data_IF_416778309107
#
_entry.id   IF_416778309107
#
_cell.length_a   1.000
_cell.length_b   1.000
_cell.length_c   1.000
_cell.angle_alpha   90.00
_cell.angle_beta   90.00
_cell.angle_gamma   90.00
#
_symmetry.space_group_name_H-M   'P 1'
#
loop_
_entity.id
_entity.type
_entity.pdbx_description
1 polymer ?
#
# COMPACT_ATOMS: atom_id res chain seq x y z
N UNK A 1 5.53 -16.94 7.82
CA UNK A 1 6.70 -16.49 7.23
C UNK A 1 8.31 -16.23 7.75
N UNK A 2 9.16 -16.55 6.85
CA UNK A 2 10.82 -16.39 7.45
C UNK A 2 10.59 -14.87 7.19
N UNK A 3 11.77 -14.11 8.20
CA UNK A 3 12.42 -12.89 7.45
C UNK A 3 12.91 -12.66 6.60
N UNK A 4 12.90 -12.32 5.69
CA UNK A 4 12.98 -11.62 3.99
C UNK A 4 13.94 -10.03 3.84
N UNK A 5 14.78 -9.84 3.44
CA UNK A 5 15.01 -8.65 3.46
C UNK A 5 15.16 -8.17 1.49
N UNK A 6 14.40 -6.88 1.18
CA UNK A 6 14.03 -6.58 -0.16
C UNK A 6 15.28 -5.47 -0.08
N UNK A 7 16.10 -5.57 -1.09
CA UNK A 7 16.98 -4.78 -1.87
C UNK A 7 16.52 -3.85 -3.50
N UNK A 8 16.16 -2.37 -2.84
CA UNK A 8 15.10 -1.74 -3.85
C UNK A 8 16.13 -0.53 -4.20
N UNK A 9 15.69 0.21 -4.90
CA UNK A 9 17.06 1.15 -6.04
C UNK A 9 16.56 2.38 -5.26
N UNK A 10 17.44 2.67 -4.22
CA UNK A 10 16.79 4.58 -3.70
C UNK A 10 16.49 5.22 -4.58
N UNK A 11 16.96 5.71 -5.99
CA UNK A 11 17.06 6.49 -6.69
C UNK A 11 15.62 6.72 -7.66
N UNK A 12 15.14 4.92 -7.68
CA UNK A 12 13.65 4.79 -8.19
C UNK A 12 12.92 4.63 -6.91
N UNK A 13 12.87 4.48 -5.82
CA UNK A 13 11.78 4.41 -4.74
C UNK A 13 11.55 5.60 -4.04
N UNK A 14 12.94 6.49 -3.55
CA UNK A 14 12.51 7.71 -3.17
C UNK A 14 11.76 8.90 -4.01
N UNK A 15 11.89 8.99 -5.27
CA UNK A 15 10.11 9.54 -5.59
C UNK A 15 8.55 9.15 -5.66
N UNK A 16 8.76 8.00 -5.16
CA UNK A 16 7.41 7.29 -5.18
C UNK A 16 6.96 7.53 -3.66
N UNK A 17 7.37 7.29 -3.16
CA UNK A 17 7.75 7.50 -1.24
C UNK A 17 6.87 8.85 -1.38
N UNK A 18 7.20 9.74 -1.96
CA UNK A 18 6.88 11.30 -1.73
C UNK A 18 5.19 11.22 -2.00
N UNK A 19 4.97 10.23 -3.25
CA UNK A 19 3.35 9.48 -3.89
C UNK A 19 2.58 8.86 -2.46
N UNK A 20 3.11 8.04 -2.23
CA UNK A 20 2.46 6.99 -1.06
C UNK A 20 2.51 8.05 0.39
N UNK A 21 3.57 8.76 0.66
CA UNK A 21 2.67 9.59 1.87
C UNK A 21 1.94 10.30 1.53
N UNK A 22 2.12 11.53 0.43
CA UNK A 22 0.63 11.91 0.13
C UNK A 22 -0.46 11.41 0.26
N UNK A 23 -0.81 9.81 -0.34
CA UNK A 23 -1.73 9.38 -0.53
C UNK A 23 -1.99 8.98 0.77
N UNK A 24 -1.08 8.17 2.14
CA UNK A 24 -1.08 7.49 3.33
C UNK A 24 -1.91 8.90 4.20
N UNK A 25 -1.39 10.01 4.12
CA UNK A 25 -1.86 11.04 5.34
C UNK A 25 -3.24 11.25 4.59
N UNK A 26 -3.57 11.59 3.22
CA UNK A 26 -5.15 11.51 2.98
C UNK A 26 -6.05 10.58 4.15
N UNK A 27 -5.60 9.40 3.68
CA UNK A 27 -6.57 8.00 4.77
C UNK A 27 -5.98 8.18 5.84
N UNK A 28 -5.18 9.28 6.51
CA UNK A 28 -5.54 9.80 8.56
C UNK A 28 -7.44 10.09 8.69
N UNK A 29 -7.95 10.89 7.86
CA UNK A 29 -9.09 11.49 7.83
C UNK A 29 -9.82 10.52 7.03
N UNK A 30 -10.13 9.10 6.85
CA UNK A 30 -11.21 8.36 6.24
C UNK A 30 -10.68 6.98 5.58
N UNK A 31 -11.22 6.14 5.61
CA UNK A 31 -11.41 4.69 5.29
C UNK A 31 -10.63 4.81 3.77
N UNK A 32 -9.95 4.03 3.27
CA UNK A 32 -9.56 3.80 2.00
C UNK A 32 -10.65 3.10 1.21
N UNK A 33 -11.79 2.36 1.85
CA UNK A 33 -13.45 2.18 0.87
C UNK A 33 -13.94 2.41 2.38
N UNK A 34 -15.00 3.11 2.33
CA UNK A 34 -15.71 3.24 3.36
C UNK A 34 -16.77 2.63 2.83
N UNK A 35 -17.36 1.85 3.07
CA UNK A 35 -18.39 0.36 3.33
C UNK A 35 -19.01 0.99 4.17
N UNK A 36 -21.10 1.38 3.39
CA UNK A 36 -21.58 1.23 4.11
C UNK A 36 -22.09 -0.06 4.74
N UNK A 37 -22.79 -0.47 6.14
CA UNK A 37 -23.43 -1.62 6.75
C UNK A 37 -24.53 -1.17 6.68
N UNK A 38 -25.13 -1.59 6.17
CA UNK A 38 -26.59 -1.28 5.86
C UNK A 38 -27.64 -2.51 7.37
N UNK A 39 -28.44 -2.07 7.42
CA UNK A 39 -28.83 -2.54 8.54
C UNK A 39 -28.18 -2.12 10.06
N UNK A 40 -27.52 -2.02 10.22
CA UNK A 40 -26.44 -1.88 11.66
C UNK A 40 -26.66 -0.94 12.92
N UNK A 41 -26.92 -0.83 13.77
CA UNK A 41 -27.20 0.53 14.79
C UNK A 41 -25.41 1.61 14.93
N UNK A 42 -26.75 2.88 15.22
CA UNK A 42 -25.65 4.17 14.29
C UNK A 42 -24.68 4.28 15.41
N UNK A 43 -24.66 3.65 16.49
CA UNK A 43 -23.45 3.46 17.72
C UNK A 43 -22.57 2.85 17.27
N UNK A 44 -22.74 1.61 16.79
CA UNK A 44 -22.23 0.07 16.87
C UNK A 44 -21.38 0.47 15.22
N UNK A 45 -22.15 0.94 14.46
CA UNK A 45 -21.79 1.67 12.66
C UNK A 45 -20.47 2.79 13.29
N UNK A 46 -20.44 3.68 13.76
CA UNK A 46 -20.05 4.96 14.45
C UNK A 46 -18.36 3.68 15.01
N UNK A 47 -18.44 3.03 16.26
CA UNK A 47 -17.97 2.66 16.87
C UNK A 47 -16.75 1.49 15.86
N UNK A 48 -17.53 1.11 14.67
CA UNK A 48 -16.44 0.07 14.07
C UNK A 48 -15.44 0.78 13.14
N UNK A 49 -16.20 1.87 12.64
CA UNK A 49 -15.91 2.72 11.75
C UNK A 49 -14.16 3.53 12.01
N UNK A 50 -14.48 4.06 13.73
CA UNK A 50 -13.30 4.36 14.29
C UNK A 50 -11.89 3.05 14.20
N UNK A 51 -12.62 2.34 15.01
CA UNK A 51 -11.43 1.16 14.81
C UNK A 51 -10.64 0.63 13.70
N UNK A 52 -11.95 0.42 12.39
CA UNK A 52 -10.88 0.26 11.10
C UNK A 52 -9.55 1.27 11.02
N UNK A 53 -10.50 2.52 10.96
CA UNK A 53 -10.13 3.66 10.91
C UNK A 53 -8.21 3.68 11.48
N UNK A 54 -8.55 3.22 12.89
CA UNK A 54 -7.76 3.56 13.66
C UNK A 54 -6.78 2.11 13.25
N UNK A 55 -6.90 0.91 12.65
CA UNK A 55 -6.30 -0.52 12.32
C UNK A 55 -5.19 0.20 11.34
N UNK A 56 -6.44 0.71 9.89
CA UNK A 56 -5.46 1.44 9.06
C UNK A 56 -4.44 1.87 8.99
N UNK A 57 -4.69 3.53 9.84
CA UNK A 57 -3.80 4.39 9.78
C UNK A 57 -2.39 3.65 11.09
N UNK A 58 -2.52 2.60 11.67
CA UNK A 58 -1.69 1.84 12.32
C UNK A 58 -0.41 1.14 11.61
N UNK A 59 -1.48 0.24 10.26
CA UNK A 59 -0.97 -0.15 9.21
C UNK A 59 -0.02 0.86 8.53
N UNK A 60 -0.76 1.51 8.16
CA UNK A 60 0.09 2.83 7.64
C UNK A 60 1.60 3.00 7.60
N UNK A 61 1.14 3.53 9.12
CA UNK A 61 2.15 4.03 9.93
C UNK A 61 3.60 2.79 9.56
N UNK A 62 3.05 1.20 9.74
CA UNK A 62 3.60 0.43 9.88
C UNK A 62 4.63 0.20 8.37
N UNK A 63 3.71 0.88 7.52
CA UNK A 63 4.09 0.35 5.95
C UNK A 63 5.07 1.76 6.07
N UNK A 64 4.97 2.92 6.03
CA UNK A 64 5.83 3.75 5.99
C UNK A 64 7.17 3.65 6.93
N UNK A 65 6.98 3.09 8.28
CA UNK A 65 8.18 2.95 8.35
C UNK A 65 9.19 1.74 8.38
N UNK A 66 8.55 1.00 7.02
CA UNK A 66 9.85 0.03 6.25
C UNK A 66 10.98 1.45 5.65
N UNK A 67 10.63 2.55 5.34
CA UNK A 67 11.42 3.57 4.34
C UNK A 67 11.61 4.79 5.32
N UNK A 68 12.85 4.25 6.65
CA UNK A 68 13.24 5.02 7.62
C UNK A 68 14.39 5.16 7.56
N UNK A 69 15.56 5.85 8.06
CA UNK A 69 17.43 6.48 8.01
C UNK A 69 17.67 4.76 7.58
N UNK A 70 17.83 3.96 8.50
CA UNK A 70 18.46 2.72 7.95
C UNK A 70 18.13 2.21 5.99
N UNK A 71 16.95 1.93 5.78
CA UNK A 71 16.36 2.68 4.43
C UNK A 71 17.22 3.45 3.70
N UNK A 72 17.32 4.43 3.83
CA UNK A 72 17.87 5.08 2.86
C UNK A 72 19.48 5.32 3.13
N UNK A 73 20.09 4.63 4.03
CA UNK A 73 21.31 4.02 3.50
C UNK A 73 22.04 3.07 3.09
N UNK A 74 20.75 2.07 3.34
CA UNK A 74 21.59 0.41 2.70
C UNK A 74 20.57 0.00 1.70
N UNK A 75 19.15 0.62 1.30
CA UNK A 75 18.69 0.53 0.30
C UNK A 75 17.68 -0.74 0.64
N UNK A 76 17.55 -1.34 2.15
CA UNK A 76 16.72 -2.67 2.37
C UNK A 76 16.19 -2.42 3.15
N UNK A 77 14.94 -2.98 3.10
CA UNK A 77 13.49 -3.13 3.93
C UNK A 77 13.53 -4.97 4.43
N UNK A 78 12.85 -4.54 5.61
CA UNK A 78 12.49 -6.08 6.10
C UNK A 78 10.98 -6.71 6.33
N UNK A 79 10.79 -7.67 6.16
CA UNK A 79 9.58 -8.14 6.36
C UNK A 79 10.18 -9.63 6.75
N UNK A 80 8.61 -9.60 7.70
CA UNK A 80 8.54 -10.90 8.29
C UNK A 80 7.22 -11.26 9.27
N UNK A 81 6.59 -12.12 9.54
CA UNK A 81 5.75 -12.59 10.05
C UNK A 81 4.62 -11.65 11.38
N UNK A 82 5.93 -10.75 11.69
CA UNK A 82 5.05 -9.37 12.40
C UNK A 82 4.46 -8.55 11.68
N UNK A 83 5.07 -7.92 10.12
CA UNK A 83 4.97 -6.63 9.79
C UNK A 83 4.68 -7.54 8.17
N UNK A 84 4.24 -8.96 7.55
CA UNK A 84 4.33 -8.90 6.21
C UNK A 84 2.49 -8.59 6.51
N UNK A 85 1.82 -8.63 7.12
CA UNK A 85 0.09 -9.04 6.86
C UNK A 85 -0.22 -7.22 6.76
N UNK A 86 0.39 -6.46 8.15
CA UNK A 86 -0.13 -4.99 8.49
C UNK A 86 0.37 -4.57 6.93
N UNK A 87 1.60 -4.48 6.31
CA UNK A 87 2.17 -4.05 5.38
C UNK A 87 1.34 -4.42 4.23
N UNK A 88 0.84 -5.65 3.96
CA UNK A 88 0.08 -6.10 3.08
C UNK A 88 -1.49 -5.22 2.75
N UNK A 89 -1.89 -4.96 3.80
CA UNK A 89 -3.17 -4.23 4.08
C UNK A 89 -3.10 -2.83 3.71
N UNK A 90 -1.86 -2.47 4.27
CA UNK A 90 -1.48 -0.81 4.20
C UNK A 90 -1.89 -0.61 2.46
N UNK A 91 -0.87 -1.59 2.02
CA UNK A 91 -0.68 -1.70 0.52
C UNK A 91 -1.65 -1.38 -0.48
N UNK A 92 -2.89 -1.98 -0.43
CA UNK A 92 -4.32 -2.20 -0.09
C UNK A 92 -4.98 -0.78 -0.41
N UNK A 93 -4.76 -0.22 0.95
CA UNK A 93 -5.54 0.90 1.43
C UNK A 93 -4.58 2.26 0.62
N UNK A 94 -3.40 2.43 0.52
CA UNK A 94 -2.48 3.16 -0.45
C UNK A 94 -2.91 3.05 -1.72
N UNK A 95 -3.32 1.15 -2.51
CA UNK A 95 -3.35 1.50 -3.69
C UNK A 95 -4.73 1.91 -4.14
N UNK A 96 -6.03 1.85 -3.39
CA UNK A 96 -7.04 2.05 -3.59
C UNK A 96 -7.37 3.82 -3.52
N UNK A 97 -6.64 4.68 -2.12
CA UNK A 97 -6.16 5.89 -1.77
C UNK A 97 -6.35 6.54 -3.44
N UNK A 98 -4.90 5.91 -4.06
CA UNK A 98 -3.97 6.49 -5.25
C UNK A 98 -5.14 6.58 -6.64
N UNK A 99 -5.42 5.15 -6.57
CA UNK A 99 -7.16 5.33 -7.62
C UNK A 99 -7.87 6.61 -7.19
N UNK A 100 -8.04 6.84 -6.47
CA UNK A 100 -9.02 7.59 -6.17
C UNK A 100 -9.00 9.13 -6.72
N UNK A 101 -7.46 9.01 -6.18
CA UNK A 101 -6.88 10.24 -6.72
C UNK A 101 -6.13 10.92 -7.30
N UNK A 102 -5.64 10.23 -8.38
CA UNK A 102 -4.56 10.10 -9.56
C UNK A 102 -5.22 9.23 -10.86
N UNK A 103 -5.64 8.11 -10.61
CA UNK A 103 -5.51 7.35 -11.24
C UNK A 103 -7.05 6.76 -11.85
N UNK A 104 -8.02 7.40 -11.91
CA UNK A 104 -9.27 7.32 -12.29
C UNK A 104 -9.54 7.57 -14.02
N UNK A 105 -8.48 7.94 -14.55
CA UNK A 105 -8.12 8.31 -15.68
C UNK A 105 -7.80 7.21 -16.46
N UNK A 106 -7.42 6.27 -16.01
CA UNK A 106 -7.03 5.07 -16.33
C UNK A 106 -7.99 3.86 -16.07
N UNK A 107 -8.58 3.05 -17.13
CA UNK A 107 -9.39 2.07 -17.04
C UNK A 107 -8.57 1.06 -16.04
N UNK A 108 -9.63 -0.05 -15.49
CA UNK A 108 -9.15 -0.90 -14.91
C UNK A 108 -8.42 -1.92 -15.05
N UNK A 109 -8.45 -1.97 -16.43
CA UNK A 109 -8.22 -3.30 -16.81
C UNK A 109 -6.15 -2.85 -17.31
N UNK A 110 -5.88 -1.67 -17.10
CA UNK A 110 -4.39 -1.50 -16.91
C UNK A 110 -3.95 -0.99 -15.76
N UNK A 111 -4.82 -1.34 -14.68
CA UNK A 111 -4.05 -1.33 -13.80
C UNK A 111 -3.50 -3.01 -13.28
N UNK A 112 -4.66 -3.35 -13.54
CA UNK A 112 -4.51 -4.68 -13.56
C UNK A 112 -3.46 -5.44 -14.36
N UNK A 113 -3.21 -5.47 -15.47
CA UNK A 113 -2.23 -5.91 -16.21
C UNK A 113 -0.72 -4.95 -16.21
N UNK A 114 -0.55 -3.60 -15.62
CA UNK A 114 0.51 -2.83 -15.45
C UNK A 114 0.81 -2.52 -17.04
N UNK A 115 -0.21 -2.33 -17.93
CA UNK A 115 0.20 -2.11 -19.52
C UNK A 115 0.49 -0.66 -19.66
N UNK A 116 -0.15 0.04 -18.87
CA UNK A 116 0.28 1.40 -19.17
C UNK A 116 0.86 2.23 -20.40
N UNK A 117 1.34 2.95 -20.89
CA UNK A 117 1.78 3.63 -21.95
C UNK A 117 2.29 5.25 -21.00
N UNK A 118 3.64 4.39 -20.40
CA UNK A 118 4.20 6.03 -19.09
C UNK A 118 4.75 7.18 -20.06
N UNK A 119 5.44 7.33 -21.04
CA UNK A 119 5.71 7.99 -21.67
C UNK A 119 4.45 9.30 -22.60
N UNK A 120 3.22 8.69 -22.72
CA UNK A 120 2.00 9.21 -22.78
C UNK A 120 1.53 9.82 -21.50
N UNK A 121 1.61 9.51 -20.06
CA UNK A 121 1.04 9.92 -19.43
C UNK A 121 1.93 11.04 -18.75
N UNK A 122 0.72 11.91 -18.44
CA UNK A 122 1.10 13.21 -17.47
C UNK A 122 1.68 12.67 -16.28
N UNK A 123 3.33 13.33 -15.88
CA UNK A 123 3.85 13.26 -14.63
C UNK A 123 3.17 12.89 -13.24
N UNK A 124 2.06 13.70 -12.78
CA UNK A 124 1.30 13.41 -11.67
C UNK A 124 1.06 11.71 -11.37
N UNK A 125 0.14 11.96 -12.90
CA UNK A 125 -0.76 10.33 -12.82
C UNK A 125 0.90 9.26 -13.45
N UNK A 126 1.58 9.44 -14.01
CA UNK A 126 2.89 8.66 -13.99
C UNK A 126 3.62 8.14 -12.52
N UNK A 127 4.16 9.27 -11.71
CA UNK A 127 4.34 8.88 -10.31
C UNK A 127 2.90 7.74 -9.67
N UNK A 128 1.93 8.17 -9.56
CA UNK A 128 1.09 7.96 -9.02
C UNK A 128 0.66 6.63 -9.76
N UNK A 129 1.41 5.73 -11.06
CA UNK A 129 1.00 4.64 -11.28
C UNK A 129 2.11 3.57 -11.00
N UNK A 130 3.52 4.38 -10.67
CA UNK A 130 4.49 3.86 -10.69
C UNK A 130 4.60 3.41 -9.21
N UNK A 131 4.13 4.32 -8.09
CA UNK A 131 3.80 3.89 -6.90
C UNK A 131 2.95 3.00 -6.46
N UNK A 132 1.48 2.88 -7.35
CA UNK A 132 0.75 1.36 -7.38
C UNK A 132 1.30 0.54 -7.78
N UNK A 133 1.84 0.35 -8.63
CA UNK A 133 2.65 -0.97 -9.26
C UNK A 133 3.75 -1.32 -8.05
N UNK A 134 4.72 -0.73 -8.10
CA UNK A 134 5.86 -1.13 -6.49
C UNK A 134 4.80 -1.46 -5.39
N UNK A 135 3.53 -0.77 -4.81
CA UNK A 135 3.05 -1.71 -3.60
C UNK A 135 2.61 -2.91 -4.17
N UNK A 136 1.77 -3.21 -5.49
CA UNK A 136 1.46 -4.26 -5.84
C UNK A 136 2.44 -5.12 -6.21
N UNK A 137 3.95 -4.80 -6.27
CA UNK A 137 4.94 -6.00 -5.92
C UNK A 137 5.04 -6.52 -5.04
N UNK A 138 5.28 -5.14 -4.39
CA UNK A 138 5.25 -5.53 -2.20
C UNK A 138 4.64 -6.57 -1.65
N UNK A 139 3.22 -6.41 -2.35
CA UNK A 139 2.24 -7.37 -2.10
C UNK A 139 2.58 -9.00 -2.25
N UNK A 140 2.66 -8.73 -3.77
CA UNK A 140 2.49 -10.28 -4.26
C UNK A 140 4.08 -11.03 -3.76
N UNK A 141 5.22 -10.67 -3.26
CA UNK A 141 6.20 -10.58 -2.67
C UNK A 141 6.04 -11.00 -1.41
N UNK A 142 5.12 -10.34 -0.45
CA UNK A 142 4.49 -11.16 0.79
C UNK A 142 3.79 -12.20 0.40
N UNK A 143 2.80 -12.15 -0.29
CA UNK A 143 2.41 -13.30 -0.59
C UNK A 143 2.83 -14.80 -0.81
N UNK A 144 3.91 -14.49 -1.92
CA UNK A 144 4.31 -15.73 -2.30
C UNK A 144 5.35 -16.21 -1.26
N UNK A 145 5.67 -15.39 -0.07
CA UNK A 145 6.53 -16.10 1.06
C UNK A 145 5.94 -16.40 2.47
N UNK A 146 4.38 -15.83 2.02
CA UNK A 146 3.30 -16.31 3.25
C UNK A 146 3.26 -17.98 2.95
N UNK A 147 2.62 -17.81 1.94
CA UNK A 147 2.06 -19.40 0.90
C UNK A 147 3.13 -20.20 0.90
N UNK A 148 4.66 -20.25 0.72
CA UNK A 148 5.40 -21.09 1.18
C UNK A 148 5.68 -21.27 2.08
N UNK A 149 5.89 -20.56 3.43
CA UNK A 149 5.84 -20.76 4.51
C UNK A 149 4.58 -22.17 5.25
N UNK A 150 3.28 -21.45 4.48
CA UNK A 150 2.25 -22.35 4.73
C UNK A 150 2.27 -24.02 4.13
N UNK A 151 3.31 -23.98 2.77
CA UNK A 151 3.37 -25.17 2.43
C UNK A 151 4.47 -26.00 3.05
N UNK A 152 5.62 -24.76 3.63
CA UNK A 152 6.48 -25.93 4.33
C UNK A 152 6.18 -26.52 5.76
N UNK A 153 4.95 -25.90 6.49
CA UNK A 153 4.42 -26.40 7.88
C UNK A 153 3.76 -27.64 7.29
#
# INVERSE_FOLDING_TARGET
MKRIEVKLSLPVVAPLLDVIKRAADQLRGGLASPGALADVDQELEASWLDELQATQNDEVGALLALFDDEFFRDGVIALDGENAEPILRASSAVRLRLRTMNLEVLPDETLEDGSADLSALEEPVQKAFMAYLFLATLQELIIQHLDSSILDS
#
